data_IF_619079174876
#
_entry.id   IF_619079174876
#
_cell.length_a   1.000
_cell.length_b   1.000
_cell.length_c   1.000
_cell.angle_alpha   90.00
_cell.angle_beta   90.00
_cell.angle_gamma   90.00
#
_symmetry.space_group_name_H-M   'P 1'
#
loop_
_entity.id
_entity.type
_entity.pdbx_description
1 polymer ?
#
# COMPACT_ATOMS: atom_id res chain seq x y z
N UNK A 1 44.65 -21.30 -19.66
CA UNK A 1 43.18 -21.00 -20.28
C UNK A 1 42.76 -20.06 -18.79
N UNK A 2 42.29 -18.89 -18.83
CA UNK A 2 42.43 -18.10 -17.76
C UNK A 2 40.54 -17.68 -17.56
N UNK A 3 40.20 -18.12 -16.64
CA UNK A 3 39.14 -18.21 -16.00
C UNK A 3 38.76 -16.52 -15.97
N UNK A 4 37.86 -15.30 -16.67
CA UNK A 4 37.22 -14.63 -16.16
C UNK A 4 36.34 -14.71 -15.29
N UNK A 5 36.14 -14.53 -14.11
CA UNK A 5 34.77 -14.34 -13.45
C UNK A 5 34.17 -13.46 -13.70
N UNK A 6 32.91 -13.28 -14.34
CA UNK A 6 32.24 -12.37 -14.63
C UNK A 6 31.49 -11.66 -13.23
N UNK A 7 31.40 -10.24 -13.70
CA UNK A 7 31.10 -9.63 -12.21
C UNK A 7 29.78 -9.35 -12.00
N UNK A 8 29.42 -9.74 -10.57
CA UNK A 8 27.80 -9.69 -10.59
C UNK A 8 27.46 -8.44 -11.49
N UNK A 9 26.24 -9.02 -12.32
CA UNK A 9 25.11 -7.49 -13.06
C UNK A 9 24.77 -6.71 -11.65
N UNK A 10 24.89 -5.27 -11.15
CA UNK A 10 23.84 -4.84 -10.47
C UNK A 10 22.73 -4.63 -11.25
N UNK A 11 21.61 -5.00 -10.75
CA UNK A 11 19.85 -4.98 -10.79
C UNK A 11 19.82 -3.51 -10.79
N UNK A 12 19.17 -2.61 -11.57
CA UNK A 12 18.89 -1.21 -11.28
C UNK A 12 17.90 -0.39 -10.51
N UNK A 13 18.22 0.01 -9.55
CA UNK A 13 17.59 0.95 -8.79
C UNK A 13 16.40 1.01 -9.29
N UNK A 14 14.87 0.86 -8.42
CA UNK A 14 13.55 1.39 -8.72
C UNK A 14 13.67 2.24 -9.00
N UNK A 15 12.15 2.78 -9.91
CA UNK A 15 11.89 4.10 -9.86
C UNK A 15 11.26 4.68 -8.79
N UNK A 16 11.18 5.97 -8.09
CA UNK A 16 10.21 6.34 -7.24
C UNK A 16 9.22 6.96 -7.59
N UNK A 17 8.56 6.67 -6.99
CA UNK A 17 6.36 7.69 -7.43
C UNK A 17 6.26 8.43 -6.40
N UNK A 18 5.79 9.61 -5.92
CA UNK A 18 5.00 10.50 -4.64
C UNK A 18 3.96 10.54 -5.06
N UNK A 19 2.72 10.25 -4.17
CA UNK A 19 1.78 10.21 -4.39
C UNK A 19 1.29 11.07 -3.08
N UNK A 20 0.45 12.14 -2.77
CA UNK A 20 -0.77 12.54 -1.54
C UNK A 20 -1.77 12.40 -1.72
N UNK A 21 -2.67 12.33 -1.07
CA UNK A 21 -3.93 13.12 -1.44
C UNK A 21 -4.63 13.47 -0.05
N UNK A 22 -5.37 14.04 0.10
CA UNK A 22 -7.02 14.71 1.07
C UNK A 22 -8.49 14.77 1.03
N UNK A 23 -8.98 14.21 2.05
CA UNK A 23 -10.17 13.62 1.49
C UNK A 23 -10.74 12.93 3.00
N UNK A 24 -12.55 13.65 3.00
CA UNK A 24 -12.98 13.29 4.14
C UNK A 24 -13.30 11.81 4.27
N UNK A 25 -13.34 11.26 5.50
CA UNK A 25 -14.25 10.09 5.44
C UNK A 25 -14.60 10.00 6.74
N UNK A 26 -15.25 8.97 7.30
CA UNK A 26 -15.75 8.46 8.34
C UNK A 26 -14.49 8.16 9.65
N UNK A 27 -14.52 8.42 10.05
CA UNK A 27 -14.04 7.31 11.25
C UNK A 27 -14.38 6.24 12.13
N UNK A 28 -13.73 4.72 11.91
CA UNK A 28 -14.10 3.71 12.38
C UNK A 28 -14.56 3.82 13.63
N UNK A 29 -13.45 4.73 14.63
CA UNK A 29 -13.77 4.44 16.08
C UNK A 29 -15.07 5.15 16.16
N UNK A 30 -15.10 6.21 15.95
CA UNK A 30 -16.25 7.27 16.36
C UNK A 30 -17.78 7.46 15.84
N UNK A 31 -17.74 7.06 14.55
CA UNK A 31 -18.49 7.13 13.41
C UNK A 31 -19.14 8.40 13.02
N UNK A 32 -17.91 9.64 13.20
CA UNK A 32 -18.01 10.88 12.77
C UNK A 32 -17.08 11.40 11.86
N UNK A 33 -17.61 12.29 11.30
CA UNK A 33 -16.20 12.57 9.56
C UNK A 33 -15.25 13.34 10.02
N UNK A 34 -13.85 13.38 9.75
CA UNK A 34 -12.50 13.29 10.15
C UNK A 34 -12.14 13.49 8.76
N UNK A 35 -11.19 14.63 8.18
CA UNK A 35 -9.95 14.37 7.29
C UNK A 35 -8.74 13.68 7.09
N UNK A 36 -8.84 12.81 5.90
CA UNK A 36 -7.63 12.12 6.24
C UNK A 36 -6.47 12.55 5.19
N UNK A 37 -5.38 11.98 5.21
CA UNK A 37 -4.32 12.66 4.57
C UNK A 37 -3.21 11.58 4.70
N UNK A 38 -3.03 11.07 3.09
CA UNK A 38 -2.30 9.59 3.04
C UNK A 38 -1.26 10.41 1.94
N UNK A 39 0.04 10.01 2.49
CA UNK A 39 1.15 10.31 1.65
C UNK A 39 2.13 9.05 1.48
N UNK A 40 2.13 8.67 0.20
CA UNK A 40 2.15 6.93 -0.20
C UNK A 40 3.64 7.31 -1.23
N UNK A 41 5.02 6.76 -0.94
CA UNK A 41 5.87 6.43 -1.43
C UNK A 41 6.36 5.20 -2.21
N UNK A 42 5.64 5.33 -2.97
CA UNK A 42 6.15 4.14 -4.53
C UNK A 42 7.17 3.66 -5.23
N UNK A 43 7.95 2.08 -4.97
CA UNK A 43 9.29 1.70 -5.63
C UNK A 43 9.03 0.92 -6.69
N UNK A 44 9.20 1.50 -8.24
CA UNK A 44 8.65 0.63 -9.02
C UNK A 44 9.94 -0.33 -10.01
N UNK A 45 9.77 -1.76 -10.02
CA UNK A 45 10.52 -2.21 -10.63
C UNK A 45 9.73 -3.03 -12.10
N UNK A 46 10.92 -3.24 -12.92
CA UNK A 46 9.79 -3.75 -14.60
C UNK A 46 11.25 -4.53 -14.69
N UNK A 47 10.85 -5.64 -15.22
CA UNK A 47 11.11 -7.37 -15.15
C UNK A 47 10.70 -7.78 -16.85
N UNK A 48 11.36 -7.34 -17.96
CA UNK A 48 10.18 -8.04 -19.07
C UNK A 48 9.07 -7.01 -18.96
N UNK A 49 8.26 -7.99 -19.01
CA UNK A 49 6.56 -7.82 -18.88
C UNK A 49 6.07 -7.85 -17.60
N UNK A 50 6.51 -8.03 -16.66
CA UNK A 50 6.42 -8.20 -15.23
C UNK A 50 6.05 -6.66 -14.66
N UNK A 51 5.62 -6.35 -13.69
CA UNK A 51 5.78 -5.06 -13.15
C UNK A 51 5.64 -5.09 -11.70
N UNK A 52 6.77 -4.66 -10.42
CA UNK A 52 6.77 -4.87 -9.05
C UNK A 52 6.34 -3.32 -8.47
N UNK A 53 5.96 -3.27 -7.88
CA UNK A 53 5.68 -1.85 -6.50
C UNK A 53 5.57 -2.42 -5.41
N UNK A 54 6.66 -1.07 -4.60
CA UNK A 54 6.29 -1.26 -3.06
C UNK A 54 6.23 0.21 -3.23
N UNK A 55 4.86 -0.15 -2.26
CA UNK A 55 4.51 1.61 -1.39
C UNK A 55 4.92 1.23 0.04
N UNK A 56 5.18 2.63 0.73
CA UNK A 56 5.11 2.74 2.30
C UNK A 56 4.61 3.99 2.16
N UNK A 57 3.41 4.04 3.03
CA UNK A 57 2.22 4.93 2.93
C UNK A 57 2.72 5.71 4.44
N UNK A 58 2.23 6.74 4.69
CA UNK A 58 2.46 7.82 6.15
C UNK A 58 0.58 8.41 6.05
N UNK A 59 0.27 8.20 7.01
CA UNK A 59 -1.36 8.73 7.19
C UNK A 59 -1.93 9.26 8.32
N UNK A 60 -2.33 10.32 8.36
CA UNK A 60 -2.91 11.52 9.55
C UNK A 60 -4.05 11.89 9.05
N UNK A 61 -4.51 11.59 10.41
CA UNK A 61 -6.03 12.42 10.41
C UNK A 61 -6.20 13.66 11.27
N UNK A 62 -7.35 14.50 11.02
CA UNK A 62 -7.64 15.50 12.07
C UNK A 62 -8.32 14.88 13.10
N UNK A 63 -8.78 13.82 13.25
CA UNK A 63 -9.34 12.94 14.65
C UNK A 63 -7.66 12.68 15.20
N UNK A 64 -6.78 12.81 14.99
CA UNK A 64 -5.42 13.07 15.78
C UNK A 64 -5.43 11.57 15.48
N UNK A 65 -5.57 10.48 14.68
CA UNK A 65 -4.78 9.29 14.00
C UNK A 65 -4.03 9.42 13.50
N UNK A 66 -2.75 8.82 13.39
CA UNK A 66 -1.09 8.86 12.52
C UNK A 66 -0.59 7.85 12.44
N UNK A 67 -0.16 7.23 11.17
CA UNK A 67 0.54 5.88 11.47
C UNK A 67 0.88 5.18 9.80
N UNK A 68 0.45 4.39 9.35
CA UNK A 68 0.67 4.29 7.84
C UNK A 68 0.72 2.74 8.01
N UNK A 69 2.11 2.17 6.67
CA UNK A 69 2.08 1.07 6.18
C UNK A 69 2.65 0.72 5.02
N UNK A 70 2.48 -0.23 4.41
CA UNK A 70 2.79 -1.33 3.07
C UNK A 70 1.76 -1.33 2.10
N UNK A 71 2.06 -1.12 0.94
CA UNK A 71 1.70 -1.78 -0.15
C UNK A 71 2.64 -2.46 -1.26
N UNK A 72 2.15 -3.82 -1.71
CA UNK A 72 2.31 -4.22 -2.72
C UNK A 72 1.63 -3.84 -4.08
N UNK A 73 2.03 -3.95 -5.25
CA UNK A 73 1.17 -3.88 -6.52
C UNK A 73 2.17 -4.73 -7.30
N UNK A 74 1.70 -5.81 -8.17
CA UNK A 74 1.99 -6.61 -8.76
C UNK A 74 1.31 -6.95 -10.24
N UNK A 75 1.69 -6.91 -11.14
CA UNK A 75 0.99 -7.03 -12.58
C UNK A 75 2.03 -8.06 -13.43
N UNK A 76 1.49 -8.78 -13.87
CA UNK A 76 1.81 -10.11 -14.77
C UNK A 76 0.69 -10.88 -15.50
N UNK A 77 1.10 -11.19 -16.83
CA UNK A 77 0.48 -11.56 -17.94
C UNK A 77 -1.30 -12.74 -16.79
N UNK A 78 -0.86 -13.12 -16.03
CA UNK A 78 -1.94 -14.00 -15.70
C UNK A 78 -3.48 -12.95 -14.33
N UNK A 79 -2.47 -12.04 -13.87
CA UNK A 79 -3.33 -11.03 -12.92
C UNK A 79 -2.52 -9.42 -12.64
N UNK A 80 -3.58 -8.66 -12.32
CA UNK A 80 -2.75 -7.74 -11.71
C UNK A 80 -3.42 -8.13 -9.76
N UNK A 81 -2.26 -8.06 -8.81
CA UNK A 81 -2.72 -7.86 -7.64
C UNK A 81 -1.83 -6.84 -6.60
N UNK A 82 -3.17 -6.16 -5.97
CA UNK A 82 -2.72 -4.76 -5.44
C UNK A 82 -3.06 -5.67 -3.87
N UNK A 83 -2.44 -5.05 -2.55
CA UNK A 83 -2.53 -5.38 -1.34
C UNK A 83 -1.95 -4.17 -0.40
N UNK A 84 -2.31 -3.29 0.19
CA UNK A 84 -2.33 -2.58 1.17
C UNK A 84 -2.66 -3.21 3.13
N UNK A 85 -1.63 -2.83 3.57
CA UNK A 85 -2.29 -2.85 5.06
C UNK A 85 -2.24 -1.37 5.60
N UNK A 86 -2.58 -0.64 6.31
CA UNK A 86 -2.49 0.32 7.04
C UNK A 86 -3.02 0.46 8.79
N UNK A 87 -1.75 1.17 9.76
CA UNK A 87 -2.45 0.77 11.03
C UNK A 87 -2.15 2.11 11.30
N UNK A 88 -3.02 2.83 12.18
CA UNK A 88 -2.58 4.23 12.73
C UNK A 88 -3.34 4.11 14.24
N UNK A 89 -2.54 4.79 14.69
CA UNK A 89 -2.74 4.95 16.65
C UNK A 89 -3.04 6.44 16.70
N UNK A 90 -4.11 6.54 17.97
CA UNK A 90 -3.86 7.70 18.28
C UNK A 90 -3.40 7.67 19.87
N UNK A 91 -3.58 9.05 20.66
CA UNK A 91 -3.05 9.25 21.77
C UNK A 91 -4.13 8.27 22.96
N UNK A 92 -5.17 7.92 22.78
CA UNK A 92 -5.63 7.17 23.52
C UNK A 92 -5.45 5.82 23.59
N UNK A 93 -5.09 5.57 22.60
CA UNK A 93 -4.38 4.01 22.83
C UNK A 93 -5.28 3.33 21.41
N UNK A 94 -6.65 3.91 20.66
CA UNK A 94 -7.42 3.29 19.79
C UNK A 94 -6.17 3.34 18.79
N UNK A 95 -7.12 2.28 17.80
CA UNK A 95 -6.37 1.96 16.52
C UNK A 95 -7.46 1.87 15.26
N UNK A 96 -7.05 2.63 14.15
CA UNK A 96 -7.69 2.31 12.79
C UNK A 96 -7.05 1.46 12.34
N UNK A 97 -7.28 0.45 11.18
CA UNK A 97 -6.74 -0.21 10.54
C UNK A 97 -7.37 -0.49 9.22
N UNK A 98 -6.66 0.10 7.91
CA UNK A 98 -6.92 -0.16 6.89
C UNK A 98 -6.40 -1.29 6.00
N UNK A 99 -7.12 -2.08 5.67
CA UNK A 99 -6.63 -3.59 4.84
C UNK A 99 -7.28 -3.89 3.27
N UNK A 100 -6.77 -3.92 2.39
CA UNK A 100 -7.21 -3.98 0.85
C UNK A 100 -6.12 -5.19 0.34
N UNK A 101 -6.82 -6.04 -0.37
CA UNK A 101 -6.63 -6.66 -1.38
C UNK A 101 -7.64 -6.34 -2.72
N UNK A 102 -6.90 -6.22 -3.96
CA UNK A 102 -7.57 -6.11 -4.94
C UNK A 102 -6.84 -7.06 -6.42
N UNK A 103 -7.49 -8.34 -7.02
CA UNK A 103 -7.46 -8.98 -8.24
C UNK A 103 -7.80 -8.62 -9.18
N UNK A 104 -7.35 -8.33 -10.16
CA UNK A 104 -8.12 -8.05 -11.34
C UNK A 104 -7.19 -8.73 -12.85
N UNK A 105 -7.87 -9.14 -13.63
CA UNK A 105 -7.40 -9.74 -15.20
C UNK A 105 -6.67 -7.98 -15.75
N UNK A 106 -5.22 -8.33 -15.95
CA UNK A 106 -4.83 -7.01 -16.59
C UNK A 106 -5.23 -6.75 -17.58
N UNK A 107 -5.42 -7.55 -18.49
CA UNK A 107 -5.95 -7.21 -20.16
C UNK A 107 -7.14 -6.98 -20.16
N UNK A 108 -8.10 -7.14 -19.18
CA UNK A 108 -9.75 -6.81 -19.60
C UNK A 108 -9.87 -5.87 -18.19
N UNK A 109 -9.58 -5.43 -17.53
CA UNK A 109 -9.67 -5.12 -15.85
C UNK A 109 -10.74 -5.87 -15.43
N UNK A 110 -11.16 -7.07 -16.04
CA UNK A 110 -11.98 -7.78 -14.87
C UNK A 110 -11.79 -8.07 -13.65
N UNK A 111 -12.52 -7.25 -12.42
CA UNK A 111 -12.24 -7.46 -10.90
C UNK A 111 -12.71 -8.83 -11.08
N UNK A 112 -11.69 -9.84 -10.15
CA UNK A 112 -12.04 -11.24 -9.47
C UNK A 112 -11.70 -11.09 -7.92
N UNK A 113 -10.95 -10.08 -7.36
CA UNK A 113 -11.29 -9.86 -5.83
C UNK A 113 -11.47 -8.50 -5.66
N UNK A 114 -12.37 -8.00 -5.17
CA UNK A 114 -12.16 -6.91 -4.41
C UNK A 114 -12.72 -6.65 -2.75
N UNK A 115 -11.40 -6.46 -1.99
CA UNK A 115 -11.63 -6.88 -0.07
C UNK A 115 -11.12 -5.73 0.59
N UNK A 116 -11.82 -4.70 0.98
CA UNK A 116 -11.79 -3.41 1.34
C UNK A 116 -12.23 -3.53 3.21
N UNK A 117 -11.16 -3.25 3.68
CA UNK A 117 -11.51 -3.61 5.37
C UNK A 117 -10.63 -1.99 6.30
N UNK A 118 -11.98 -1.35 6.64
CA UNK A 118 -11.49 -0.43 7.63
C UNK A 118 -12.66 -0.27 8.93
N UNK A 119 -11.20 -0.64 9.73
CA UNK A 119 -12.18 -0.94 11.44
C UNK A 119 -11.20 -0.03 12.33
N UNK A 120 -11.81 0.32 13.10
CA UNK A 120 -11.70 0.84 14.51
C UNK A 120 -10.70 -1.02 15.50
N UNK A 121 -9.76 -0.76 15.49
CA UNK A 121 -9.32 -2.21 16.61
C UNK A 121 -8.88 -1.32 18.11
N UNK A 122 -9.92 -1.92 18.70
CA UNK A 122 -9.48 -1.53 20.39
C UNK A 122 -8.67 -2.80 21.28
N UNK A 123 -7.34 -2.48 21.67
CA UNK A 123 -6.53 -4.03 22.19
C UNK A 123 -7.89 -4.50 23.25
N UNK A 124 -7.69 -5.63 22.94
CA UNK A 124 -8.58 -7.24 23.76
C UNK A 124 -7.72 -6.60 24.86
N UNK A 125 -8.52 -5.81 26.33
CA UNK A 125 -8.62 -5.88 27.91
C UNK A 125 -8.52 -7.59 28.19
#
# INVERSE_FOLDING_TARGET
MVMMLASPAAADPPTIDDFSETFPDVNPCTGLIHTVTIDHTFFQHHHGDRFIEHGVSSVTTSSGFEGGGTSTFVETDGAFVFRLLDVLSDEAGSRIMARAIFIADPVTGAVRVDRFDLKCVHDAS
#
